data_IF_357112867673
#
_entry.id   IF_357112867673
#
_cell.length_a   1.000
_cell.length_b   1.000
_cell.length_c   1.000
_cell.angle_alpha   90.00
_cell.angle_beta   90.00
_cell.angle_gamma   90.00
#
_symmetry.space_group_name_H-M   'P 1'
#
loop_
_entity.id
_entity.type
_entity.pdbx_description
1 polymer ?
#
# COMPACT_ATOMS: atom_id res chain seq x y z
N UNK A 1 -8.65 -16.64 38.99
CA UNK A 1 -8.28 -17.55 40.35
C UNK A 1 -9.01 -16.81 41.45
N UNK A 2 -9.56 -18.19 42.42
CA UNK A 2 -10.71 -18.20 42.89
C UNK A 2 -9.92 -17.57 44.47
N UNK A 3 -10.39 -17.43 45.50
CA UNK A 3 -11.26 -18.33 46.26
C UNK A 3 -12.82 -17.62 46.72
N UNK A 4 -13.87 -18.35 46.61
CA UNK A 4 -15.03 -18.32 47.32
C UNK A 4 -14.79 -19.19 48.44
N UNK A 5 -15.02 -18.51 49.57
CA UNK A 5 -15.32 -19.62 50.96
C UNK A 5 -16.53 -19.89 51.73
N UNK A 6 -17.24 -20.07 51.28
CA UNK A 6 -19.29 -20.26 52.05
C UNK A 6 -19.12 -21.74 52.45
N UNK A 7 -18.03 -20.87 54.24
CA UNK A 7 -18.51 -21.80 55.23
C UNK A 7 -19.65 -21.08 56.33
N UNK A 8 -21.10 -22.31 56.01
CA UNK A 8 -21.54 -21.75 57.29
C UNK A 8 -23.16 -22.69 57.27
N UNK A 9 -22.22 -23.62 58.89
CA UNK A 9 -23.74 -24.51 59.37
C UNK A 9 -24.03 -23.67 60.67
N UNK A 10 -24.94 -24.84 61.24
CA UNK A 10 -26.76 -25.04 60.72
C UNK A 10 -27.19 -24.06 62.56
N UNK A 11 -28.57 -24.42 62.39
CA UNK A 11 -28.51 -24.57 63.41
C UNK A 11 -29.51 -26.07 64.15
N UNK A 12 -29.01 -26.65 65.02
CA UNK A 12 -30.17 -27.99 66.05
C UNK A 12 -29.81 -26.69 67.45
N UNK A 13 -31.33 -27.22 68.36
CA UNK A 13 -31.45 -26.49 69.34
C UNK A 13 -32.60 -26.72 70.35
N UNK A 14 -32.88 -28.20 70.60
CA UNK A 14 -33.84 -28.68 71.90
C UNK A 14 -34.85 -27.94 72.51
N UNK A 15 -36.23 -28.42 72.48
CA UNK A 15 -36.96 -28.97 73.64
C UNK A 15 -36.84 -27.65 74.66
N UNK A 16 -37.97 -27.63 75.41
CA UNK A 16 -38.31 -28.06 76.60
C UNK A 16 -39.96 -28.14 76.75
N UNK A 17 -41.06 -28.83 77.53
CA UNK A 17 -42.02 -28.15 78.37
C UNK A 17 -43.37 -28.18 78.36
N UNK A 18 -44.28 -28.38 78.83
CA UNK A 18 -45.69 -27.96 79.63
C UNK A 18 -46.65 -27.26 78.84
N UNK A 19 -48.16 -27.64 79.03
CA UNK A 19 -48.84 -28.91 79.88
C UNK A 19 -50.20 -28.67 79.43
N UNK A 20 -50.44 -30.06 80.10
CA UNK A 20 -52.40 -30.32 79.91
C UNK A 20 -53.31 -29.08 80.23
N UNK A 21 -54.48 -29.11 78.82
CA UNK A 21 -55.65 -29.12 78.74
C UNK A 21 -56.90 -29.56 78.40
N UNK A 22 -57.83 -30.54 79.07
CA UNK A 22 -59.04 -31.00 79.18
C UNK A 22 -58.93 -32.30 79.83
N UNK A 23 -59.07 -31.95 80.88
CA UNK A 23 -59.69 -32.65 81.86
C UNK A 23 -60.29 -32.12 83.37
N UNK A 24 -61.48 -32.30 84.15
CA UNK A 24 -61.83 -32.16 84.96
C UNK A 24 -63.59 -31.57 85.00
N UNK A 25 -64.54 -32.08 84.97
CA UNK A 25 -65.75 -31.93 85.30
C UNK A 25 -66.20 -33.08 86.45
N UNK A 26 -66.29 -32.63 88.04
CA UNK A 26 -66.83 -33.26 88.91
C UNK A 26 -66.98 -32.49 90.12
N UNK A 27 -67.75 -32.93 91.29
CA UNK A 27 -67.69 -32.59 92.37
C UNK A 27 -67.92 -30.38 92.63
N UNK A 28 -68.96 -30.57 93.76
CA UNK A 28 -69.45 -31.30 94.85
C UNK A 28 -68.67 -30.66 96.20
N UNK A 29 -69.16 -30.74 97.51
CA UNK A 29 -70.60 -31.30 97.83
C UNK A 29 -71.24 -30.16 99.42
N UNK A 30 -71.84 -30.40 99.53
CA UNK A 30 -72.35 -30.33 101.41
C UNK A 30 -72.99 -29.09 101.45
N UNK A 31 -73.82 -28.40 101.32
CA UNK A 31 -75.05 -28.12 102.79
C UNK A 31 -74.79 -27.51 103.67
N UNK A 32 -76.18 -26.71 104.03
CA UNK A 32 -76.14 -26.67 105.68
C UNK A 32 -77.62 -26.03 105.77
N UNK A 33 -78.44 -26.22 106.84
CA UNK A 33 -79.91 -25.98 107.04
C UNK A 33 -80.40 -24.73 106.41
N UNK A 34 -81.99 -24.71 106.18
CA UNK A 34 -82.92 -25.26 107.01
C UNK A 34 -84.41 -24.73 107.14
N UNK A 35 -85.38 -25.66 107.61
CA UNK A 35 -86.10 -25.05 107.99
C UNK A 35 -87.72 -24.47 107.53
N UNK A 36 -88.14 -24.67 106.38
CA UNK A 36 -89.79 -24.69 106.17
C UNK A 36 -90.56 -24.73 107.59
N UNK A 37 -91.15 -23.43 108.23
CA UNK A 37 -91.68 -23.71 109.53
C UNK A 37 -93.36 -23.83 108.81
N UNK A 38 -93.85 -24.46 110.42
CA UNK A 38 -95.68 -24.65 109.77
C UNK A 38 -96.26 -23.59 110.16
N UNK A 39 -96.96 -23.50 109.06
CA UNK A 39 -98.11 -22.56 109.13
C UNK A 39 -99.31 -23.00 110.04
N UNK A 40 -99.09 -22.46 111.32
CA UNK A 40 -99.85 -22.81 112.55
C UNK A 40 -101.08 -21.92 113.06
N UNK A 41 -102.16 -21.55 111.93
CA UNK A 41 -102.86 -20.89 112.29
C UNK A 41 -104.16 -21.21 113.51
N UNK A 42 -103.77 -21.27 114.60
CA UNK A 42 -104.05 -21.01 116.11
C UNK A 42 -105.14 -19.77 116.09
N UNK A 43 -106.05 -20.30 115.29
CA UNK A 43 -107.05 -18.77 115.91
C UNK A 43 -108.12 -19.15 117.21
N UNK A 44 -107.47 -18.62 118.39
CA UNK A 44 -107.76 -18.67 119.41
C UNK A 44 -109.05 -17.35 119.63
N UNK A 45 -110.28 -17.74 119.24
CA UNK A 45 -111.37 -17.15 119.35
C UNK A 45 -111.54 -17.47 120.68
N UNK A 46 -111.09 -15.84 121.53
CA UNK A 46 -111.63 -16.08 123.16
C UNK A 46 -112.72 -15.14 123.51
N UNK A 47 -113.85 -16.04 123.51
CA UNK A 47 -115.25 -15.63 123.39
C UNK A 47 -115.81 -15.64 124.73
N UNK A 48 -115.34 -14.28 125.37
CA UNK A 48 -116.60 -13.67 126.29
C UNK A 48 -116.57 -13.56 127.50
N UNK A 49 -115.44 -15.18 127.85
CA UNK A 49 -115.84 -15.62 129.18
C UNK A 49 -116.24 -14.54 130.42
N UNK A 50 -116.72 -13.78 130.42
CA UNK A 50 -117.50 -13.82 132.39
C UNK A 50 -116.83 -14.68 133.29
N UNK A 51 -116.10 -14.51 134.20
CA UNK A 51 -115.24 -15.93 134.39
C UNK A 51 -116.47 -16.52 135.16
N UNK A 52 -116.00 -18.09 135.06
CA UNK A 52 -117.23 -18.94 136.58
C UNK A 52 -117.10 -18.34 137.68
N UNK A 53 -116.02 -18.01 138.01
CA UNK A 53 -115.85 -17.00 139.06
C UNK A 53 -116.49 -16.10 139.05
N UNK A 54 -116.28 -15.17 138.94
CA UNK A 54 -117.20 -13.70 138.57
C UNK A 54 -118.78 -13.85 138.81
N UNK A 55 -119.27 -15.27 137.76
CA UNK A 55 -120.81 -15.47 137.97
C UNK A 55 -120.89 -16.03 139.52
N UNK A 56 -120.53 -17.13 139.87
CA UNK A 56 -120.53 -17.54 141.12
C UNK A 56 -120.91 -16.76 142.64
N UNK A 57 -119.94 -15.56 142.19
CA UNK A 57 -119.67 -14.55 143.27
C UNK A 57 -120.92 -13.78 143.21
N UNK A 58 -121.23 -13.69 142.13
CA UNK A 58 -122.57 -13.13 141.99
C UNK A 58 -123.82 -13.38 142.52
N UNK A 59 -123.93 -14.48 142.11
CA UNK A 59 -125.04 -15.93 142.70
C UNK A 59 -125.28 -15.98 144.09
N UNK A 60 -123.65 -15.99 144.62
CA UNK A 60 -123.23 -15.96 146.12
C UNK A 60 -123.61 -14.76 146.92
N UNK A 61 -123.62 -13.41 146.22
CA UNK A 61 -124.11 -12.23 147.26
C UNK A 61 -125.64 -12.44 146.48
N UNK A 62 -126.06 -12.90 146.06
CA UNK A 62 -127.89 -13.05 146.09
C UNK A 62 -128.55 -13.97 147.19
N UNK A 63 -127.46 -14.66 146.95
CA UNK A 63 -128.21 -15.96 148.02
C UNK A 63 -127.62 -15.09 150.19
N UNK A 64 -126.78 -14.53 149.64
CA UNK A 64 -125.98 -13.93 150.89
C UNK A 64 -127.67 -12.54 151.19
N UNK A 65 -127.62 -11.59 149.90
CA UNK A 65 -128.55 -10.74 149.98
C UNK A 65 -130.02 -11.97 150.45
N UNK A 66 -130.26 -12.86 150.16
CA UNK A 66 -131.79 -13.52 150.70
C UNK A 66 -131.15 -13.56 151.78
N UNK A 67 -130.72 -14.57 152.07
CA UNK A 67 -130.42 -14.95 153.64
C UNK A 67 -130.68 -13.82 154.30
N UNK A 68 -130.26 -12.60 154.10
CA UNK A 68 -129.85 -11.42 155.20
C UNK A 68 -131.29 -10.52 155.02
N UNK A 69 -132.32 -10.73 154.23
CA UNK A 69 -133.84 -10.88 154.33
C UNK A 69 -134.35 -11.76 155.32
N UNK A 70 -134.22 -12.82 154.76
CA UNK A 70 -134.92 -14.03 155.56
C UNK A 70 -134.77 -13.98 157.32
N UNK A 71 -133.35 -13.18 157.46
CA UNK A 71 -132.94 -13.32 159.27
C UNK A 71 -133.58 -11.96 159.93
N UNK A 72 -134.03 -10.82 158.74
CA UNK A 72 -134.92 -9.89 159.31
C UNK A 72 -136.04 -10.32 159.44
N UNK A 73 -137.02 -10.65 158.70
CA UNK A 73 -138.46 -11.31 158.68
C UNK A 73 -138.12 -12.14 160.25
N UNK A 74 -137.22 -13.10 160.06
CA UNK A 74 -137.20 -14.04 161.75
C UNK A 74 -137.06 -13.40 162.71
N UNK A 75 -136.35 -12.33 162.85
CA UNK A 75 -136.10 -11.60 164.11
C UNK A 75 -137.62 -10.92 164.21
N UNK A 76 -138.43 -10.56 163.18
CA UNK A 76 -139.52 -9.58 163.34
C UNK A 76 -140.62 -10.84 163.56
N UNK A 77 -140.98 -11.61 163.16
CA UNK A 77 -141.86 -12.69 163.43
C UNK A 77 -141.58 -12.89 165.44
N UNK A 78 -140.63 -13.36 165.75
CA UNK A 78 -140.59 -13.42 167.51
C UNK A 78 -140.47 -12.31 168.07
N UNK A 79 -140.53 -11.17 167.20
CA UNK A 79 -141.10 -9.71 168.16
C UNK A 79 -142.95 -9.91 168.62
N UNK A 80 -143.43 -10.42 167.71
CA UNK A 80 -144.94 -10.83 167.88
C UNK A 80 -145.45 -11.84 168.65
N UNK A 81 -144.78 -13.12 168.34
CA UNK A 81 -144.86 -13.88 169.72
C UNK A 81 -145.04 -13.64 171.36
N UNK A 82 -144.63 -12.18 171.31
CA UNK A 82 -144.97 -11.82 172.83
C UNK A 82 -145.86 -11.77 173.74
N UNK A 83 -147.52 -11.76 173.13
CA UNK A 83 -148.44 -11.47 173.93
C UNK A 83 -149.24 -12.41 174.31
N UNK A 84 -149.07 -13.61 173.99
CA UNK A 84 -150.29 -14.48 174.80
C UNK A 84 -149.08 -15.32 176.03
N UNK A 85 -149.87 -16.23 177.05
CA UNK A 85 -149.98 -16.01 178.24
C UNK A 85 -149.03 -17.57 178.72
N UNK A 86 -148.56 -17.43 180.13
CA UNK A 86 -148.18 -18.50 180.58
C UNK A 86 -146.85 -19.13 180.26
N UNK A 87 -145.94 -18.54 180.19
CA UNK A 87 -144.22 -19.62 180.32
C UNK A 87 -143.57 -18.67 181.64
N UNK A 88 -142.67 -19.67 182.16
CA UNK A 88 -142.37 -19.51 183.60
C UNK A 88 -141.03 -18.62 183.75
N UNK A 89 -140.67 -17.82 184.98
CA UNK A 89 -139.80 -17.28 184.89
C UNK A 89 -138.37 -17.53 185.14
N UNK A 90 -137.89 -18.87 185.11
CA UNK A 90 -137.23 -19.66 184.77
C UNK A 90 -136.51 -19.59 182.97
N UNK A 91 -137.70 -19.89 182.37
CA UNK A 91 -137.14 -19.89 180.65
C UNK A 91 -137.05 -18.44 179.81
N UNK A 92 -138.04 -17.59 180.48
CA UNK A 92 -137.51 -15.89 180.18
C UNK A 92 -136.26 -15.17 180.71
N UNK A 93 -135.48 -15.99 181.61
CA UNK A 93 -133.98 -15.95 181.68
C UNK A 93 -133.01 -16.44 180.39
N UNK A 94 -133.21 -17.62 180.16
CA UNK A 94 -132.59 -18.46 179.55
C UNK A 94 -132.93 -18.40 177.57
N UNK A 95 -134.05 -17.52 177.60
CA UNK A 95 -134.57 -17.12 176.33
C UNK A 95 -133.90 -15.64 175.87
N UNK A 96 -133.74 -14.79 177.03
CA UNK A 96 -133.05 -13.36 177.11
C UNK A 96 -131.46 -13.60 176.57
N UNK A 97 -131.18 -14.86 177.04
CA UNK A 97 -129.49 -14.94 176.81
C UNK A 97 -129.16 -15.41 175.86
N UNK A 98 -130.63 -16.43 174.84
CA UNK A 98 -130.36 -16.78 173.81
C UNK A 98 -130.91 -15.45 172.65
N UNK A 99 -131.42 -14.76 173.26
CA UNK A 99 -131.82 -13.56 172.16
C UNK A 99 -130.41 -12.53 171.81
N UNK A 100 -129.92 -12.52 173.10
CA UNK A 100 -128.46 -11.89 173.23
C UNK A 100 -127.51 -11.98 172.00
N UNK A 101 -127.44 -13.23 172.21
CA UNK A 101 -126.27 -13.86 171.31
C UNK A 101 -126.54 -14.43 170.33
N UNK A 102 -127.81 -14.61 169.74
CA UNK A 102 -127.93 -14.53 168.67
C UNK A 102 -127.70 -13.17 167.59
N UNK A 103 -128.57 -11.75 168.79
CA UNK A 103 -128.38 -10.24 167.86
C UNK A 103 -126.64 -10.16 167.82
N UNK A 104 -125.97 -10.38 168.64
CA UNK A 104 -124.58 -10.54 168.71
C UNK A 104 -124.21 -11.47 167.39
N UNK A 105 -124.75 -12.49 167.22
CA UNK A 105 -123.65 -13.19 165.97
C UNK A 105 -124.67 -12.80 164.75
N UNK A 106 -125.70 -12.19 164.49
CA UNK A 106 -126.47 -11.18 163.40
C UNK A 106 -125.58 -9.65 162.94
N UNK A 107 -125.59 -9.33 164.47
CA UNK A 107 -124.36 -8.02 163.81
C UNK A 107 -122.69 -8.38 163.49
N UNK A 108 -122.36 -9.47 164.22
CA UNK A 108 -121.17 -10.60 163.61
C UNK A 108 -121.29 -11.34 162.28
N UNK A 109 -122.94 -11.03 161.90
CA UNK A 109 -122.70 -11.91 160.48
C UNK A 109 -123.03 -10.33 159.04
N UNK A 110 -123.37 -9.02 160.04
CA UNK A 110 -123.12 -8.19 158.85
C UNK A 110 -122.08 -7.28 158.76
N UNK A 111 -121.06 -7.40 160.16
CA UNK A 111 -119.68 -6.87 159.79
C UNK A 111 -119.16 -7.97 158.95
N UNK A 112 -119.33 -9.10 159.05
CA UNK A 112 -118.47 -10.52 158.08
C UNK A 112 -119.11 -10.28 156.59
N UNK A 113 -120.71 -9.54 156.43
CA UNK A 113 -121.29 -9.44 155.03
C UNK A 113 -120.31 -8.20 154.69
N UNK A 114 -120.14 -7.09 155.07
CA UNK A 114 -119.64 -6.13 155.12
C UNK A 114 -118.39 -6.02 154.75
N UNK A 115 -117.26 -7.13 155.10
CA UNK A 115 -116.33 -7.53 155.09
C UNK A 115 -116.30 -8.39 153.70
N UNK A 116 -116.72 -9.56 153.20
CA UNK A 116 -116.70 -10.13 152.23
C UNK A 116 -117.36 -9.17 151.29
N UNK A 117 -118.04 -8.37 151.28
CA UNK A 117 -118.39 -7.01 150.12
C UNK A 117 -117.40 -6.10 149.78
N UNK A 118 -116.68 -5.61 150.32
CA UNK A 118 -115.66 -4.71 150.67
C UNK A 118 -114.58 -5.63 150.08
N UNK A 119 -114.02 -7.23 150.45
CA UNK A 119 -113.04 -7.80 149.52
C UNK A 119 -113.49 -8.14 148.24
N UNK A 120 -114.71 -8.05 147.88
CA UNK A 120 -115.37 -8.99 146.79
C UNK A 120 -115.18 -7.99 145.57
N UNK A 121 -115.71 -6.46 145.93
CA UNK A 121 -115.30 -5.24 145.19
C UNK A 121 -113.91 -5.32 144.94
N UNK A 122 -112.81 -5.15 145.94
CA UNK A 122 -111.50 -5.32 145.89
C UNK A 122 -111.09 -6.54 145.04
N UNK A 123 -111.24 -7.87 144.80
CA UNK A 123 -111.19 -8.61 144.04
C UNK A 123 -111.91 -8.14 142.85
N UNK A 124 -113.37 -7.97 142.53
CA UNK A 124 -113.60 -7.00 141.24
C UNK A 124 -112.36 -6.18 140.71
N UNK A 125 -112.37 -5.03 141.36
CA UNK A 125 -111.25 -4.08 141.00
C UNK A 125 -109.84 -4.89 140.28
N UNK A 126 -109.31 -5.45 141.09
CA UNK A 126 -107.72 -6.32 141.09
C UNK A 126 -108.33 -7.02 139.44
N UNK A 127 -109.36 -7.68 139.48
CA UNK A 127 -109.76 -8.55 138.26
C UNK A 127 -110.15 -7.64 137.02
N UNK A 128 -110.51 -6.56 137.06
CA UNK A 128 -110.68 -5.50 135.93
C UNK A 128 -109.11 -5.05 135.45
N UNK A 129 -108.58 -4.93 136.64
CA UNK A 129 -106.72 -4.47 136.28
C UNK A 129 -106.08 -5.11 135.77
N UNK A 130 -106.21 -6.90 136.24
CA UNK A 130 -105.94 -7.59 135.72
C UNK A 130 -106.44 -7.79 134.27
N UNK A 131 -107.26 -8.13 134.01
CA UNK A 131 -108.04 -8.31 132.37
C UNK A 131 -107.26 -7.00 131.38
N UNK A 132 -107.54 -5.45 132.05
CA UNK A 132 -106.57 -4.45 131.15
C UNK A 132 -105.51 -4.50 131.17
N UNK A 133 -104.33 -5.02 132.51
CA UNK A 133 -103.23 -5.53 132.12
C UNK A 133 -102.87 -6.41 130.96
N UNK A 134 -103.82 -7.64 130.80
CA UNK A 134 -103.65 -8.82 129.70
C UNK A 134 -103.80 -7.80 128.12
N UNK A 135 -104.93 -7.24 128.27
CA UNK A 135 -105.08 -6.23 126.81
C UNK A 135 -103.79 -5.36 126.59
N UNK A 136 -102.99 -4.94 127.51
CA UNK A 136 -101.82 -4.53 127.71
C UNK A 136 -100.52 -5.22 127.07
N UNK A 137 -100.79 -6.45 127.78
CA UNK A 137 -99.64 -7.34 127.20
C UNK A 137 -99.77 -7.56 125.30
N UNK A 138 -101.32 -8.26 125.70
CA UNK A 138 -101.78 -8.42 124.05
C UNK A 138 -100.95 -7.09 122.84
N UNK A 139 -101.64 -6.64 123.38
CA UNK A 139 -101.38 -4.52 122.43
C UNK A 139 -99.73 -4.65 122.44
N UNK A 140 -99.07 -5.12 123.63
CA UNK A 140 -97.52 -4.82 122.99
C UNK A 140 -97.17 -6.26 122.53
N UNK A 141 -97.53 -7.32 122.45
CA UNK A 141 -97.30 -8.79 121.63
C UNK A 141 -97.87 -8.45 120.06
N UNK A 142 -98.41 -7.99 120.00
CA UNK A 142 -99.02 -7.28 118.27
C UNK A 142 -97.98 -6.57 117.98
N UNK A 143 -97.21 -5.31 118.33
CA UNK A 143 -97.03 -4.58 118.29
C UNK A 143 -95.09 -4.81 117.96
N UNK A 144 -94.70 -6.14 119.16
CA UNK A 144 -93.59 -7.09 118.76
C UNK A 144 -93.33 -7.86 117.45
N UNK A 145 -94.52 -8.85 117.55
CA UNK A 145 -94.85 -9.20 115.85
C UNK A 145 -94.57 -8.50 114.61
N UNK A 146 -95.15 -7.31 114.66
CA UNK A 146 -95.33 -6.00 113.80
C UNK A 146 -93.31 -5.61 113.23
N UNK A 147 -92.97 -5.24 114.37
CA UNK A 147 -91.77 -5.01 114.42
C UNK A 147 -90.86 -5.85 113.91
N UNK A 148 -90.75 -7.46 114.39
CA UNK A 148 -89.92 -8.86 114.08
C UNK A 148 -90.73 -8.78 112.83
N UNK A 149 -91.45 -8.57 112.35
CA UNK A 149 -91.64 -8.85 110.17
C UNK A 149 -91.56 -8.02 110.09
N UNK A 150 -91.63 -6.95 109.98
CA UNK A 150 -90.66 -5.40 109.87
C UNK A 150 -89.11 -5.80 109.56
N UNK A 151 -88.37 -5.95 110.97
CA UNK A 151 -87.10 -6.00 111.07
C UNK A 151 -86.84 -7.30 110.29
N UNK A 152 -87.38 -8.44 110.05
CA UNK A 152 -86.99 -9.70 108.62
C UNK A 152 -87.16 -9.13 107.10
N UNK A 153 -88.53 -7.86 107.13
CA UNK A 153 -88.17 -7.83 105.47
C UNK A 153 -87.12 -6.90 105.33
N UNK A 154 -86.32 -5.81 106.20
CA UNK A 154 -85.66 -5.19 106.07
C UNK A 154 -84.22 -5.82 106.07
N UNK A 155 -83.93 -6.93 106.80
CA UNK A 155 -82.86 -7.91 107.13
C UNK A 155 -82.91 -8.81 105.63
N UNK A 156 -84.12 -9.12 105.10
CA UNK A 156 -84.32 -9.45 103.53
C UNK A 156 -83.79 -8.55 102.23
N UNK A 157 -84.18 -7.30 102.65
CA UNK A 157 -84.02 -6.29 101.58
C UNK A 157 -82.63 -5.77 101.62
N UNK A 158 -81.98 -5.47 102.94
CA UNK A 158 -80.43 -5.39 102.91
C UNK A 158 -79.46 -6.62 102.37
N UNK A 159 -79.95 -7.73 102.47
CA UNK A 159 -79.15 -8.96 102.01
C UNK A 159 -79.16 -9.24 100.43
N UNK A 160 -80.84 -8.64 99.48
CA UNK A 160 -80.88 -8.69 98.51
C UNK A 160 -79.99 -7.31 97.65
N UNK A 161 -80.12 -5.87 98.54
CA UNK A 161 -78.98 -4.78 98.24
C UNK A 161 -77.81 -4.84 98.32
N UNK A 162 -77.59 -5.62 99.24
CA UNK A 162 -76.03 -6.44 99.20
C UNK A 162 -75.62 -7.38 98.39
N UNK A 163 -75.92 -8.68 97.89
CA UNK A 163 -75.95 -9.53 96.97
C UNK A 163 -75.74 -8.32 95.35
N UNK A 164 -76.75 -7.30 95.37
CA UNK A 164 -76.92 -6.45 94.04
C UNK A 164 -75.68 -5.87 94.10
N UNK A 165 -75.18 -5.27 95.14
CA UNK A 165 -74.04 -4.22 95.03
C UNK A 165 -72.43 -5.91 95.00
N UNK A 166 -72.93 -6.69 95.11
CA UNK A 166 -71.85 -7.77 94.73
C UNK A 166 -71.67 -7.85 93.32
N UNK A 167 -72.52 -8.06 92.85
CA UNK A 167 -72.58 -8.51 91.57
C UNK A 167 -72.48 -7.53 90.70
N UNK A 168 -72.75 -5.91 91.05
CA UNK A 168 -72.11 -4.70 90.11
C UNK A 168 -70.56 -4.68 90.57
N UNK A 169 -70.06 -4.70 91.84
CA UNK A 169 -68.31 -4.68 91.65
C UNK A 169 -67.95 -6.21 90.86
N UNK A 170 -68.36 -7.07 90.81
CA UNK A 170 -67.69 -8.04 90.45
C UNK A 170 -68.03 -7.80 88.66
N UNK A 171 -68.88 -7.23 87.69
CA UNK A 171 -69.58 -6.49 86.30
C UNK A 171 -68.35 -5.93 86.18
N UNK A 172 -68.23 -4.71 87.29
CA UNK A 172 -67.30 -3.28 87.01
C UNK A 172 -65.57 -4.00 87.05
N UNK A 173 -65.22 -4.93 87.96
CA UNK A 173 -64.26 -6.10 87.32
C UNK A 173 -64.14 -6.30 86.44
N UNK A 174 -64.78 -6.82 85.74
CA UNK A 174 -64.93 -7.81 84.47
C UNK A 174 -64.60 -7.00 82.94
N UNK A 175 -65.31 -5.79 83.39
CA UNK A 175 -65.29 -4.76 82.45
C UNK A 175 -64.09 -4.58 82.63
N UNK A 176 -63.50 -3.63 83.75
CA UNK A 176 -61.78 -3.29 84.04
C UNK A 176 -60.86 -4.72 83.18
N UNK A 177 -61.31 -5.43 83.50
CA UNK A 177 -60.51 -6.16 82.38
C UNK A 177 -60.02 -6.43 81.34
N UNK A 178 -61.57 -6.49 80.48
CA UNK A 178 -61.66 -6.13 79.57
C UNK A 178 -61.52 -5.12 78.48
N UNK A 179 -61.53 -3.62 79.52
CA UNK A 179 -60.58 -2.61 78.73
C UNK A 179 -59.19 -3.00 78.90
N UNK A 180 -58.53 -3.33 79.89
CA UNK A 180 -57.20 -3.86 79.48
C UNK A 180 -56.73 -4.53 78.73
N UNK A 181 -57.62 -5.73 78.46
CA UNK A 181 -57.36 -6.13 77.24
C UNK A 181 -57.62 -5.62 75.99
N UNK A 182 -58.77 -5.39 75.82
CA UNK A 182 -58.88 -4.08 74.30
C UNK A 182 -57.88 -2.56 74.36
N UNK A 183 -56.68 -2.47 75.21
CA UNK A 183 -55.85 -1.69 75.06
C UNK A 183 -54.60 -2.25 74.81
N UNK A 184 -54.85 -3.53 75.26
CA UNK A 184 -52.99 -4.29 75.67
C UNK A 184 -53.56 -4.86 73.63
N UNK A 185 -54.70 -5.24 73.33
CA UNK A 185 -54.77 -5.68 71.89
C UNK A 185 -54.50 -4.39 70.83
N UNK A 186 -55.22 -2.98 71.15
CA UNK A 186 -54.83 -2.02 70.16
C UNK A 186 -53.48 -1.35 69.80
N UNK A 187 -52.88 -1.87 70.99
CA UNK A 187 -51.54 -1.25 70.88
C UNK A 187 -50.36 -2.53 70.51
N UNK A 188 -51.19 -3.63 70.44
CA UNK A 188 -50.30 -4.72 68.91
C UNK A 188 -50.71 -4.15 68.15
N UNK A 189 -51.64 -4.14 67.80
CA UNK A 189 -52.46 -3.57 66.20
C UNK A 189 -51.82 -2.10 65.84
N UNK A 190 -51.28 -1.36 66.83
CA UNK A 190 -50.88 -0.46 66.46
C UNK A 190 -48.80 -0.61 66.03
N UNK A 191 -48.67 -1.02 66.89
CA UNK A 191 -46.98 -2.08 66.79
C UNK A 191 -46.84 -2.93 65.51
N UNK A 192 -47.84 -3.07 64.57
CA UNK A 192 -47.72 -4.30 63.91
C UNK A 192 -48.03 -3.38 62.75
N UNK A 193 -48.91 -2.34 62.63
CA UNK A 193 -49.86 -1.22 61.74
C UNK A 193 -48.28 -0.51 61.55
N UNK A 194 -47.18 0.47 62.44
CA UNK A 194 -45.79 0.46 62.26
C UNK A 194 -44.87 0.30 61.57
N UNK A 195 -45.04 -1.24 62.19
CA UNK A 195 -43.93 -2.03 61.15
C UNK A 195 -43.88 -2.26 59.67
N UNK A 196 -45.40 -2.87 59.59
CA UNK A 196 -45.47 -2.35 58.27
C UNK A 196 -45.62 -1.55 57.64
N UNK A 197 -46.16 0.12 57.92
CA UNK A 197 -45.71 1.03 57.37
C UNK A 197 -43.82 1.07 57.36
N UNK A 198 -43.46 1.00 57.87
CA UNK A 198 -42.31 0.97 57.94
C UNK A 198 -41.04 0.19 56.93
N UNK A 199 -41.95 -1.29 57.13
CA UNK A 199 -41.62 -2.30 55.39
C UNK A 199 -41.88 -1.75 54.35
N UNK A 200 -43.30 -1.14 54.07
CA UNK A 200 -43.50 -0.51 53.07
C UNK A 200 -42.92 0.59 52.74
N UNK A 201 -42.81 1.80 53.25
CA UNK A 201 -41.73 2.59 52.91
C UNK A 201 -40.11 1.98 52.46
N UNK A 202 -39.77 1.51 53.02
CA UNK A 202 -38.30 0.52 53.09
C UNK A 202 -38.17 0.27 51.33
N UNK A 203 -39.69 -1.01 50.98
CA UNK A 203 -39.76 -1.68 49.71
C UNK A 203 -40.00 -0.56 48.76
N UNK A 204 -40.72 0.74 48.78
CA UNK A 204 -40.77 2.32 48.22
C UNK A 204 -40.00 2.83 47.68
N UNK A 205 -38.65 2.71 48.76
CA UNK A 205 -37.47 2.96 48.57
C UNK A 205 -36.51 2.22 47.66
N UNK A 206 -36.65 0.92 48.00
CA UNK A 206 -36.07 0.26 47.09
C UNK A 206 -36.25 0.13 45.76
N UNK A 207 -37.48 -0.10 45.27
CA UNK A 207 -38.32 0.12 44.07
C UNK A 207 -37.69 1.60 43.38
N UNK A 208 -38.17 2.39 43.71
CA UNK A 208 -37.50 3.77 43.55
C UNK A 208 -35.78 3.76 43.11
N UNK A 209 -34.94 3.09 43.95
CA UNK A 209 -33.65 2.99 43.83
C UNK A 209 -33.44 1.92 42.24
N UNK A 210 -34.34 0.88 42.38
CA UNK A 210 -34.06 0.36 41.58
C UNK A 210 -34.67 0.43 39.89
N UNK A 211 -35.38 1.54 39.91
CA UNK A 211 -36.21 2.24 38.80
C UNK A 211 -35.34 3.29 38.08
N UNK A 212 -34.57 3.93 39.23
CA UNK A 212 -33.67 5.11 38.94
C UNK A 212 -32.36 4.10 37.93
N UNK A 213 -32.20 2.75 38.55
CA UNK A 213 -30.26 1.86 38.12
C UNK A 213 -31.29 1.51 36.53
N UNK A 214 -32.42 1.38 36.46
CA UNK A 214 -33.34 0.89 35.26
C UNK A 214 -32.83 2.27 34.44
N UNK A 215 -33.26 3.43 34.49
CA UNK A 215 -33.08 4.45 33.74
C UNK A 215 -32.23 4.80 33.76
N UNK A 216 -31.01 4.48 33.49
CA UNK A 216 -29.88 4.37 33.52
C UNK A 216 -28.94 3.13 32.51
N UNK A 217 -29.40 1.96 32.72
CA UNK A 217 -29.03 1.17 31.79
C UNK A 217 -30.05 1.22 30.63
N UNK A 218 -31.05 1.96 30.55
CA UNK A 218 -31.72 1.96 29.01
C UNK A 218 -30.78 3.24 28.19
N UNK A 219 -30.79 3.99 28.91
CA UNK A 219 -29.86 5.17 28.63
C UNK A 219 -28.47 4.58 28.08
N UNK A 220 -27.73 3.80 28.87
CA UNK A 220 -26.72 3.55 27.92
C UNK A 220 -26.33 2.56 26.86
N UNK A 221 -27.73 1.62 27.13
CA UNK A 221 -28.06 0.75 26.34
C UNK A 221 -28.61 1.72 24.64
N UNK A 222 -29.36 2.65 25.04
CA UNK A 222 -29.61 3.44 23.78
C UNK A 222 -27.99 4.24 23.27
N UNK A 223 -27.15 4.63 24.06
CA UNK A 223 -25.74 5.11 23.49
C UNK A 223 -25.04 3.93 22.82
N UNK A 224 -24.50 2.74 23.53
CA UNK A 224 -24.21 1.38 22.57
C UNK A 224 -24.90 1.34 21.46
N UNK A 225 -26.42 1.30 21.31
CA UNK A 225 -27.29 1.59 19.94
C UNK A 225 -26.51 2.41 19.08
N UNK A 226 -26.46 3.33 19.35
CA UNK A 226 -26.03 4.42 18.03
C UNK A 226 -24.32 4.13 17.92
N UNK A 227 -23.51 3.93 18.48
CA UNK A 227 -22.02 3.57 18.27
C UNK A 227 -21.96 2.04 17.73
N UNK A 228 -22.83 1.24 17.75
CA UNK A 228 -23.03 0.50 16.74
C UNK A 228 -23.64 0.56 16.01
N UNK A 229 -23.97 1.66 15.75
CA UNK A 229 -24.72 2.04 14.10
C UNK A 229 -24.30 3.07 13.15
N UNK A 230 -23.19 3.72 14.14
CA UNK A 230 -22.36 4.55 13.39
C UNK A 230 -20.92 3.82 12.99
N UNK A 231 -20.75 2.73 13.67
CA UNK A 231 -19.65 1.73 13.44
C UNK A 231 -20.03 1.09 12.03
N UNK A 232 -21.37 0.71 12.23
CA UNK A 232 -21.25 -0.55 10.76
C UNK A 232 -21.69 0.69 9.91
N UNK A 233 -22.03 1.67 9.98
CA UNK A 233 -22.00 2.86 8.52
C UNK A 233 -20.32 3.49 8.72
N UNK A 234 -19.62 3.26 9.26
CA UNK A 234 -17.87 3.45 9.21
C UNK A 234 -17.39 1.88 8.65
N UNK A 235 -18.10 1.03 9.02
CA UNK A 235 -17.49 -0.22 7.86
C UNK A 235 -18.15 -0.64 6.69
N UNK A 236 -19.18 -0.46 6.26
CA UNK A 236 -19.79 -0.35 4.61
C UNK A 236 -19.30 0.51 4.27
N UNK A 237 -18.93 2.33 4.70
CA UNK A 237 -18.17 2.93 3.65
C UNK A 237 -16.57 2.40 3.54
N UNK A 238 -15.84 2.19 4.51
CA UNK A 238 -14.59 1.27 4.57
C UNK A 238 -14.49 0.03 3.46
N UNK A 239 -15.94 -0.76 3.39
CA UNK A 239 -15.72 -1.49 2.48
C UNK A 239 -15.96 -1.08 0.69
N UNK A 240 -16.72 -0.36 1.10
CA UNK A 240 -16.77 0.15 -0.02
C UNK A 240 -16.05 0.94 -1.25
N UNK A 241 -15.40 1.75 -0.24
CA UNK A 241 -13.99 2.37 -0.63
C UNK A 241 -12.64 0.80 -0.48
N UNK A 242 -12.67 0.45 0.04
CA UNK A 242 -11.88 -1.05 -0.57
C UNK A 242 -12.33 -1.93 -1.94
N UNK A 243 -12.98 -1.44 -1.94
CA UNK A 243 -13.80 -2.36 -3.00
C UNK A 243 -13.56 -1.49 -4.82
N UNK A 244 -13.48 0.28 -3.95
CA UNK A 244 -13.42 1.14 -5.79
C UNK A 244 -12.04 0.99 -5.72
N UNK A 245 -10.65 0.91 -4.52
CA UNK A 245 -9.49 1.07 -4.99
C UNK A 245 -8.67 -0.53 -5.64
N UNK A 246 -9.66 -1.07 -5.24
CA UNK A 246 -9.26 -2.81 -5.68
C UNK A 246 -9.79 -3.01 -7.23
N UNK A 247 -10.40 -2.23 -7.39
CA UNK A 247 -10.96 -2.50 -9.07
C UNK A 247 -10.39 -0.95 -9.44
N UNK A 248 -9.49 -0.61 -9.22
CA UNK A 248 -8.64 0.46 -9.80
C UNK A 248 -7.80 0.56 -10.06
N UNK A 249 -7.04 -0.49 -8.81
CA UNK A 249 -5.56 -1.16 -8.71
C UNK A 249 -5.30 -2.14 -9.86
N UNK A 250 -7.10 -2.80 -9.93
CA UNK A 250 -7.16 -3.84 -11.47
C UNK A 250 -6.65 -3.20 -12.33
N UNK A 251 -7.53 -2.34 -12.99
CA UNK A 251 -7.86 -1.96 -14.43
C UNK A 251 -6.21 -0.71 -14.33
N UNK A 252 -5.28 -0.37 -13.03
CA UNK A 252 -3.69 -0.03 -13.34
C UNK A 252 -2.89 -1.41 -13.67
N UNK A 253 -2.89 -2.51 -13.08
CA UNK A 253 -2.66 -3.75 -13.65
C UNK A 253 -3.05 -4.44 -14.55
N UNK A 254 -4.04 -4.37 -15.27
CA UNK A 254 -4.37 -4.35 -17.04
C UNK A 254 -3.20 -3.45 -17.53
N UNK A 255 -3.77 -2.07 -17.55
CA UNK A 255 -2.78 -1.51 -18.45
C UNK A 255 -1.97 -1.39 -18.17
N UNK A 256 -0.89 -1.90 -17.18
CA UNK A 256 0.77 -2.58 -16.96
C UNK A 256 0.86 -3.62 -17.83
N UNK A 257 0.44 -4.46 -17.67
CA UNK A 257 0.62 -5.65 -18.42
C UNK A 257 0.39 -5.59 -20.19
N UNK A 258 -0.84 -4.52 -20.31
CA UNK A 258 -0.92 -4.22 -21.73
C UNK A 258 0.70 -3.89 -22.55
N UNK A 259 0.78 -2.99 -21.27
CA UNK A 259 2.53 -1.82 -21.51
C UNK A 259 3.43 -3.04 -21.64
N UNK A 260 3.65 -3.78 -20.92
CA UNK A 260 4.75 -5.07 -20.86
C UNK A 260 4.45 -5.80 -22.24
N UNK A 261 3.62 -6.12 -22.64
CA UNK A 261 3.27 -6.89 -24.11
C UNK A 261 3.70 -6.30 -25.06
N UNK A 262 3.18 -4.69 -24.84
CA UNK A 262 3.74 -3.59 -26.28
C UNK A 262 5.34 -4.01 -25.81
N UNK A 263 6.13 -3.77 -24.94
CA UNK A 263 7.52 -3.83 -24.89
C UNK A 263 7.95 -4.90 -25.50
N UNK A 264 7.90 -6.24 -24.86
CA UNK A 264 7.87 -7.27 -25.70
C UNK A 264 7.80 -7.58 -27.11
N UNK A 265 6.78 -7.68 -27.64
CA UNK A 265 6.37 -7.16 -28.89
C UNK A 265 7.48 -6.23 -30.01
N UNK A 266 7.94 -5.21 -29.00
CA UNK A 266 8.67 -4.46 -30.12
C UNK A 266 10.43 -4.83 -29.72
N UNK A 267 10.63 -5.63 -28.45
CA UNK A 267 11.77 -6.28 -28.47
C UNK A 267 11.87 -6.97 -29.11
N UNK A 268 10.90 -8.10 -29.70
CA UNK A 268 11.19 -9.08 -30.54
C UNK A 268 10.86 -8.56 -32.25
N UNK A 269 10.33 -7.65 -32.39
CA UNK A 269 10.74 -7.02 -33.54
C UNK A 269 12.21 -6.34 -34.02
N UNK A 270 12.50 -5.60 -33.05
CA UNK A 270 14.44 -5.29 -32.73
C UNK A 270 15.20 -6.51 -33.25
N UNK A 271 15.06 -7.23 -32.24
CA UNK A 271 15.65 -8.89 -32.80
C UNK A 271 15.73 -9.42 -33.85
N UNK A 272 14.76 -9.34 -34.19
CA UNK A 272 14.52 -9.68 -35.82
C UNK A 272 15.72 -9.12 -36.82
N UNK A 273 15.00 -7.65 -36.37
CA UNK A 273 15.72 -6.49 -36.95
C UNK A 273 17.30 -7.10 -37.52
N UNK A 274 17.97 -6.83 -35.61
CA UNK A 274 19.11 -7.14 -35.60
C UNK A 274 19.41 -8.79 -36.77
N UNK A 275 18.67 -9.63 -36.36
CA UNK A 275 18.92 -11.16 -36.97
C UNK A 275 19.09 -11.06 -38.51
N UNK A 276 18.49 -10.17 -39.36
CA UNK A 276 17.73 -9.68 -40.33
C UNK A 276 19.80 -8.75 -41.23
N UNK A 277 20.37 -7.67 -40.27
CA UNK A 277 21.08 -6.95 -40.11
C UNK A 277 22.13 -7.59 -40.56
N UNK A 278 22.60 -8.73 -39.14
CA UNK A 278 23.43 -9.79 -39.08
C UNK A 278 23.74 -10.43 -40.05
N UNK A 279 22.31 -11.12 -40.58
CA UNK A 279 22.37 -12.07 -41.97
C UNK A 279 23.01 -11.54 -43.09
N UNK A 280 22.73 -9.65 -43.45
CA UNK A 280 23.28 -9.23 -43.98
C UNK A 280 24.76 -9.04 -44.16
N UNK A 281 25.02 -8.35 -42.98
CA UNK A 281 26.39 -8.46 -42.52
C UNK A 281 27.57 -9.11 -42.86
N UNK A 282 26.99 -10.95 -42.79
CA UNK A 282 27.88 -12.28 -43.28
C UNK A 282 27.61 -11.92 -44.48
N UNK A 283 26.77 -12.18 -45.64
CA UNK A 283 26.47 -12.27 -47.06
C UNK A 283 27.63 -11.19 -47.69
N UNK A 284 27.67 -9.63 -47.02
CA UNK A 284 28.64 -8.66 -47.30
C UNK A 284 29.74 -9.11 -46.99
N UNK A 285 30.45 -9.48 -46.18
CA UNK A 285 31.69 -10.35 -45.68
C UNK A 285 32.26 -11.37 -46.78
N UNK A 286 31.61 -12.52 -47.24
CA UNK A 286 31.59 -13.39 -48.26
C UNK A 286 31.82 -12.76 -49.38
N UNK A 287 30.38 -11.67 -49.98
CA UNK A 287 30.87 -11.30 -50.96
C UNK A 287 32.26 -10.25 -51.11
N UNK A 288 32.56 -9.56 -50.20
CA UNK A 288 34.19 -8.85 -50.23
C UNK A 288 34.72 -9.97 -50.16
N UNK A 289 34.66 -10.95 -49.73
CA UNK A 289 35.85 -12.20 -49.54
C UNK A 289 36.49 -12.72 -50.62
N UNK A 290 35.27 -12.97 -51.51
CA UNK A 290 35.69 -13.53 -52.87
C UNK A 290 36.09 -12.31 -53.83
N UNK A 291 35.70 -11.00 -54.02
CA UNK A 291 36.15 -9.95 -54.50
C UNK A 291 37.89 -9.54 -53.89
N UNK A 292 38.02 -10.29 -52.94
CA UNK A 292 39.59 -10.18 -52.20
C UNK A 292 40.39 -11.37 -53.17
N UNK A 293 40.23 -12.47 -53.22
CA UNK A 293 40.04 -13.79 -53.50
C UNK A 293 40.60 -13.70 -55.26
N UNK A 294 39.46 -13.27 -55.72
CA UNK A 294 39.74 -12.42 -57.42
C UNK A 294 40.99 -11.68 -57.75
N UNK A 295 41.10 -10.67 -56.64
CA UNK A 295 41.84 -9.66 -56.89
C UNK A 295 43.61 -9.93 -56.89
N UNK A 296 43.61 -11.13 -55.72
CA UNK A 296 44.85 -11.97 -55.57
C UNK A 296 44.96 -12.25 -56.69
N UNK A 297 44.10 -13.46 -57.00
CA UNK A 297 44.36 -13.83 -58.31
C UNK A 297 44.68 -13.55 -59.31
N UNK A 298 44.44 -12.12 -59.55
CA UNK A 298 44.14 -10.97 -61.24
C UNK A 298 45.69 -10.58 -60.68
N UNK A 299 46.26 -10.02 -59.35
CA UNK A 299 47.61 -9.98 -59.11
C UNK A 299 48.52 -10.60 -59.48
N UNK A 300 48.50 -12.33 -58.84
CA UNK A 300 49.12 -12.95 -59.45
C UNK A 300 49.61 -13.17 -60.96
N UNK A 301 48.19 -13.46 -61.70
CA UNK A 301 48.30 -13.83 -63.03
C UNK A 301 49.21 -12.18 -63.63
N UNK A 302 48.96 -10.99 -63.37
CA UNK A 302 49.65 -10.19 -63.66
C UNK A 302 51.37 -10.03 -63.32
N UNK A 303 51.43 -10.61 -61.86
CA UNK A 303 52.98 -10.93 -61.99
C UNK A 303 53.61 -12.02 -62.98
N UNK A 304 52.91 -12.94 -63.09
CA UNK A 304 53.54 -13.97 -64.32
C UNK A 304 53.72 -13.36 -64.95
N UNK A 305 52.71 -12.56 -65.54
CA UNK A 305 53.13 -11.61 -67.29
C UNK A 305 53.81 -10.82 -67.02
N UNK A 306 54.17 -9.96 -65.51
CA UNK A 306 55.40 -9.18 -65.67
C UNK A 306 56.70 -9.67 -65.52
N UNK A 307 56.53 -10.95 -64.86
CA UNK A 307 58.02 -11.85 -65.02
C UNK A 307 58.31 -12.40 -66.44
N UNK A 308 57.11 -12.78 -67.07
CA UNK A 308 57.33 -13.17 -68.64
C UNK A 308 57.76 -11.79 -69.36
N UNK A 309 56.94 -10.95 -69.28
CA UNK A 309 57.53 -9.36 -70.35
C UNK A 309 58.96 -9.40 -69.80
N UNK A 310 59.50 -9.47 -68.77
CA UNK A 310 60.79 -9.37 -68.32
C UNK A 310 61.86 -10.15 -69.33
N UNK A 311 61.78 -11.23 -68.91
CA UNK A 311 62.30 -12.63 -69.58
C UNK A 311 62.38 -12.29 -71.29
N UNK A 312 61.38 -11.87 -71.76
CA UNK A 312 61.05 -11.40 -73.06
C UNK A 312 62.01 -10.34 -73.67
N UNK A 313 61.93 -8.67 -72.49
CA UNK A 313 62.65 -8.07 -72.03
C UNK A 313 64.38 -8.38 -72.39
N UNK A 314 64.93 -9.12 -71.62
CA UNK A 314 66.17 -9.48 -71.46
C UNK A 314 66.30 -10.59 -72.62
N UNK A 315 65.59 -11.12 -72.96
CA UNK A 315 66.12 -12.51 -74.71
C UNK A 315 66.14 -11.19 -75.46
N UNK A 316 65.38 -9.98 -75.63
CA UNK A 316 65.12 -8.75 -76.47
C UNK A 316 67.25 -7.96 -76.65
N UNK A 317 67.51 -7.67 -75.10
CA UNK A 317 68.41 -7.36 -75.27
C UNK A 317 69.41 -8.03 -75.75
N UNK A 318 69.79 -9.29 -75.21
CA UNK A 318 70.55 -10.52 -75.82
C UNK A 318 70.50 -10.66 -77.56
N UNK A 319 69.84 -10.20 -78.25
CA UNK A 319 69.65 -10.58 -79.39
C UNK A 319 69.63 -9.17 -79.90
N UNK A 320 69.42 -8.16 -79.13
CA UNK A 320 70.26 -6.49 -79.38
C UNK A 320 71.51 -6.60 -79.53
N UNK A 321 72.11 -7.01 -78.41
CA UNK A 321 73.70 -7.11 -78.35
C UNK A 321 74.53 -8.11 -79.42
N UNK A 322 73.78 -9.25 -79.41
CA UNK A 322 74.12 -10.01 -80.83
C UNK A 322 74.20 -9.06 -82.29
N UNK A 323 73.24 -8.88 -82.38
CA UNK A 323 73.01 -8.17 -83.30
C UNK A 323 74.16 -6.81 -83.86
N UNK A 324 74.03 -6.40 -82.96
CA UNK A 324 75.01 -4.83 -82.54
C UNK A 324 76.41 -5.43 -82.60
N UNK A 325 76.81 -6.03 -81.93
CA UNK A 325 78.56 -7.16 -82.02
C UNK A 325 78.51 -7.54 -83.30
N UNK A 326 77.67 -8.33 -84.73
CA UNK A 326 77.57 -8.96 -85.72
C UNK A 326 77.25 -7.93 -86.68
N UNK A 327 76.87 -6.93 -86.16
CA UNK A 327 77.31 -5.45 -86.90
C UNK A 327 78.87 -4.87 -87.03
N UNK A 328 78.82 -4.86 -85.94
CA UNK A 328 80.45 -3.75 -85.15
C UNK A 328 81.40 -5.07 -86.07
N UNK A 329 81.43 -6.32 -85.81
CA UNK A 329 82.25 -7.08 -86.63
C UNK A 329 81.99 -7.06 -88.11
N UNK A 330 81.14 -7.20 -88.52
CA UNK A 330 80.66 -6.81 -90.13
C UNK A 330 81.27 -5.58 -90.57
N UNK A 331 81.12 -4.40 -89.30
CA UNK A 331 81.83 -2.94 -90.15
C UNK A 331 82.92 -3.24 -90.05
N UNK A 332 83.90 -3.86 -89.00
CA UNK A 332 84.95 -3.91 -89.23
C UNK A 332 85.89 -4.74 -90.33
N UNK A 333 85.04 -5.90 -90.27
CA UNK A 333 85.33 -6.35 -91.98
C UNK A 333 85.12 -5.46 -93.10
N UNK A 334 84.09 -4.46 -92.89
CA UNK A 334 84.06 -3.84 -94.23
C UNK A 334 85.16 -2.98 -93.99
N UNK A 335 85.86 -2.22 -93.22
CA UNK A 335 86.47 -1.08 -93.35
C UNK A 335 88.19 -1.84 -93.32
N UNK A 336 87.89 -2.87 -93.09
CA UNK A 336 89.37 -3.78 -93.55
C UNK A 336 89.30 -4.51 -95.00
N UNK A 337 88.11 -4.30 -95.86
CA UNK A 337 87.62 -4.26 -97.25
C UNK A 337 88.40 -3.11 -97.65
N UNK A 338 87.67 -2.09 -97.08
CA UNK A 338 87.71 -0.93 -97.82
C UNK A 338 89.44 -0.27 -98.02
N UNK A 339 89.76 -0.33 -96.87
CA UNK A 339 91.58 0.00 -97.12
C UNK A 339 92.39 -1.26 -97.83
N UNK A 340 91.58 -2.12 -98.31
CA UNK A 340 92.20 -3.13 -99.31
C UNK A 340 91.97 -2.34 -100.61
N UNK A 341 90.78 -1.94 -100.85
CA UNK A 341 90.32 -1.47 -102.02
C UNK A 341 91.37 0.04 -102.43
N UNK A 342 91.43 0.87 -101.12
CA UNK A 342 92.11 2.32 -101.24
C UNK A 342 93.44 1.67 -101.79
N UNK A 343 93.88 0.62 -100.98
CA UNK A 343 95.56 0.23 -101.14
C UNK A 343 95.64 0.15 -102.60
N UNK A 344 95.04 -1.14 -103.27
CA UNK A 344 94.74 -1.49 -104.46
C UNK A 344 93.99 -0.51 -105.51
N UNK A 345 93.70 0.65 -105.35
CA UNK A 345 93.61 2.13 -105.74
C UNK A 345 94.63 2.83 -105.71
N UNK A 346 95.63 3.25 -105.01
CA UNK A 346 96.56 3.67 -104.89
C UNK A 346 97.49 2.94 -105.93
N UNK A 347 97.71 1.41 -105.78
CA UNK A 347 98.57 0.95 -106.36
C UNK A 347 98.04 0.83 -107.90
N UNK A 348 96.75 0.58 -108.57
CA UNK A 348 96.35 1.35 -109.71
C UNK A 348 96.80 2.52 -110.32
N UNK A 349 96.94 3.63 -109.56
CA UNK A 349 97.19 5.03 -109.41
C UNK A 349 98.51 4.90 -109.97
N UNK A 350 99.17 4.30 -109.35
CA UNK A 350 100.85 4.80 -109.77
C UNK A 350 101.02 4.08 -110.66
N UNK A 351 100.27 2.59 -111.36
CA UNK A 351 100.44 2.09 -112.60
C UNK A 351 99.93 3.22 -113.64
N UNK A 352 98.73 3.62 -113.28
CA UNK A 352 98.53 4.20 -114.49
C UNK A 352 99.44 5.71 -114.69
N UNK A 353 99.89 6.00 -113.92
CA UNK A 353 100.87 7.26 -113.70
C UNK A 353 102.43 6.56 -114.65
N UNK A 354 102.81 5.65 -114.07
CA UNK A 354 103.94 5.09 -114.70
C UNK A 354 103.39 4.41 -116.70
N UNK A 355 102.17 4.13 -116.20
CA UNK A 355 101.81 4.04 -117.89
C UNK A 355 101.65 5.24 -118.72
N UNK A 356 101.38 6.48 -117.92
CA UNK A 356 101.21 8.02 -118.69
C UNK A 356 102.61 8.65 -118.91
N UNK A 357 104.22 7.83 -117.65
CA UNK A 357 105.41 8.37 -117.63
C UNK A 357 106.17 7.21 -119.17
N UNK A 358 105.57 5.68 -119.21
CA UNK A 358 105.86 5.23 -120.56
C UNK A 358 105.35 5.86 -121.93
N UNK A 359 104.34 6.01 -121.89
CA UNK A 359 103.90 6.60 -122.89
C UNK A 359 104.57 8.02 -123.53
N UNK A 360 104.45 8.84 -122.43
CA UNK A 360 105.47 9.95 -122.53
C UNK A 360 107.04 9.59 -123.48
N UNK A 361 107.16 8.62 -122.71
CA UNK A 361 108.69 8.47 -123.42
C UNK A 361 108.67 7.21 -124.61
N UNK A 362 108.05 6.86 -124.74
CA UNK A 362 107.49 6.31 -126.40
C UNK A 362 106.99 7.47 -127.03
N UNK A 363 106.25 8.80 -126.95
CA UNK A 363 106.24 9.86 -127.71
C UNK A 363 107.15 10.62 -128.35
N UNK A 364 108.40 10.70 -127.09
CA UNK A 364 109.75 11.32 -127.29
C UNK A 364 110.70 10.35 -127.82
N UNK A 365 110.75 9.21 -128.23
CA UNK A 365 111.30 8.15 -129.09
C UNK A 365 111.26 8.61 -130.28
N UNK A 366 109.76 8.54 -130.70
CA UNK A 366 108.96 8.52 -132.04
C UNK A 366 109.47 10.07 -132.44
N UNK A 367 109.34 11.25 -131.57
CA UNK A 367 110.14 12.57 -132.19
C UNK A 367 111.06 12.57 -132.66
N UNK A 368 111.85 11.72 -131.93
CA UNK A 368 113.59 11.79 -132.04
C UNK A 368 113.70 10.82 -132.98
N UNK A 369 113.24 9.81 -133.50
CA UNK A 369 113.28 9.12 -134.83
C UNK A 369 112.76 10.15 -136.08
N UNK A 370 111.80 10.73 -135.64
CA UNK A 370 110.82 11.55 -137.04
C UNK A 370 112.40 12.55 -137.22
N UNK A 371 113.29 13.39 -136.06
CA UNK A 371 113.97 14.39 -136.06
C UNK A 371 115.04 13.57 -136.98
N UNK A 372 115.52 12.38 -136.57
CA UNK A 372 116.89 11.67 -137.42
C UNK A 372 116.51 11.50 -138.45
N UNK A 373 115.33 10.69 -139.32
CA UNK A 373 114.90 10.92 -140.61
C UNK A 373 114.95 11.86 -141.14
N UNK A 374 114.32 13.29 -140.81
CA UNK A 374 114.49 14.51 -141.64
C UNK A 374 116.23 15.11 -141.49
N UNK A 375 116.82 14.36 -140.58
CA UNK A 375 118.25 15.14 -140.55
C UNK A 375 119.07 13.89 -141.71
N UNK A 376 118.68 12.50 -141.83
CA UNK A 376 119.00 11.42 -143.12
C UNK A 376 118.72 12.13 -143.87
N UNK A 377 117.22 12.92 -144.69
CA UNK A 377 116.94 13.13 -145.60
C UNK A 377 117.21 14.44 -145.93
N UNK A 378 117.90 15.35 -145.23
CA UNK A 378 118.82 16.53 -145.99
C UNK A 378 120.48 16.54 -146.29
N UNK A 379 120.93 15.13 -145.52
CA UNK A 379 122.27 15.06 -145.97
C UNK A 379 122.32 14.09 -147.30
N UNK A 380 120.82 13.16 -147.66
CA UNK A 380 121.01 13.17 -148.91
C UNK A 380 120.65 13.52 -150.17
N UNK A 381 120.12 14.70 -149.34
CA UNK A 381 119.95 15.85 -150.93
C UNK A 381 121.21 16.60 -150.93
N UNK A 382 121.86 16.86 -149.81
CA UNK A 382 123.05 17.53 -149.73
C UNK A 382 124.74 16.74 -150.55
N UNK A 383 123.90 15.36 -150.40
CA UNK A 383 124.98 14.14 -151.06
C UNK A 383 124.69 14.37 -152.29
N UNK A 384 123.44 14.65 -152.81
CA UNK A 384 122.69 14.64 -154.58
C UNK A 384 123.78 15.81 -155.28
N UNK A 385 123.75 17.03 -154.10
CA UNK A 385 124.04 18.36 -155.19
C UNK A 385 125.33 18.31 -154.87
N UNK A 386 126.17 17.55 -153.78
CA UNK A 386 127.85 17.54 -154.16
C UNK A 386 127.63 16.85 -155.09
N UNK A 387 127.41 15.83 -155.31
CA UNK A 387 127.21 14.95 -156.52
C UNK A 387 127.62 15.85 -158.39
N UNK A 388 126.04 16.35 -158.34
CA UNK A 388 126.34 17.19 -159.31
C UNK A 388 127.16 18.42 -159.65
N UNK A 389 127.63 18.94 -158.70
CA UNK A 389 128.47 20.13 -158.75
C UNK A 389 130.06 19.19 -158.76
N UNK A 390 130.07 17.76 -158.91
CA UNK A 390 131.48 17.15 -159.10
C UNK A 390 131.49 16.73 -160.78
N UNK A 391 130.35 16.05 -161.37
CA UNK A 391 130.26 16.37 -162.40
C UNK A 391 130.06 17.44 -163.34
N UNK A 392 129.78 18.57 -162.94
CA UNK A 392 129.75 19.70 -163.97
C UNK A 392 131.04 20.25 -163.89
N UNK A 393 132.14 20.08 -162.69
CA UNK A 393 133.67 20.26 -162.92
C UNK A 393 134.37 19.07 -163.72
N UNK A 394 134.36 18.13 -163.43
CA UNK A 394 134.65 17.41 -164.80
C UNK A 394 134.24 17.88 -166.61
N UNK A 395 133.02 18.22 -166.53
CA UNK A 395 132.56 18.47 -168.08
C UNK A 395 133.86 19.75 -168.49
N UNK A 396 133.64 20.95 -167.88
CA UNK A 396 134.29 21.77 -167.94
C UNK A 396 136.19 21.85 -168.06
N UNK A 397 136.58 20.74 -167.22
CA UNK A 397 137.78 20.30 -167.74
C UNK A 397 138.19 19.34 -168.88
N UNK A 398 137.31 18.42 -169.54
CA UNK A 398 137.15 18.18 -170.55
C UNK A 398 137.37 19.14 -172.30
N UNK A 399 136.37 20.20 -171.85
CA UNK A 399 135.83 21.17 -173.02
C UNK A 399 137.22 22.00 -172.70
N UNK A 400 137.72 22.69 -171.73
CA UNK A 400 139.43 23.10 -172.17
C UNK A 400 139.86 22.50 -172.47
N UNK A 401 140.29 21.39 -172.56
CA UNK A 401 141.61 20.24 -172.97
C UNK A 401 141.04 20.52 -174.58
N UNK A 402 140.11 20.45 -175.06
CA UNK A 402 139.82 20.45 -176.66
C UNK A 402 140.39 21.36 -177.28
N UNK A 403 139.80 22.78 -176.71
CA UNK A 403 140.48 23.55 -177.28
C UNK A 403 141.68 24.11 -177.29
N UNK A 404 142.53 23.35 -176.12
CA UNK A 404 144.05 24.00 -176.58
C UNK A 404 144.36 22.57 -177.24
N UNK A 405 144.11 21.62 -177.82
CA UNK A 405 144.74 20.96 -179.01
C UNK A 405 144.51 21.29 -180.00
N UNK A 406 143.34 22.15 -180.51
CA UNK A 406 142.56 22.55 -181.36
C UNK A 406 143.54 24.21 -182.36
N UNK A 407 143.79 24.86 -180.98
CA UNK A 407 144.61 25.98 -180.92
C UNK A 407 145.96 25.58 -181.19
N UNK A 408 146.52 24.34 -181.02
CA UNK A 408 148.20 23.68 -180.84
C UNK A 408 147.88 23.14 -182.91
N UNK A 409 146.51 23.08 -183.55
CA UNK A 409 146.76 22.49 -184.62
C UNK A 409 146.64 23.39 -186.08
N UNK A 410 146.33 24.81 -185.73
CA UNK A 410 145.26 26.07 -186.14
C UNK A 410 146.92 27.03 -186.33
N UNK A 411 147.55 26.27 -185.18
CA UNK A 411 149.11 27.52 -185.55
C UNK A 411 150.09 26.50 -186.55
N UNK A 412 149.86 25.41 -187.10
CA UNK A 412 150.87 24.70 -187.87
C UNK A 412 150.51 25.07 -188.96
N UNK A 413 148.87 24.60 -189.50
CA UNK A 413 148.77 25.45 -191.13
C UNK A 413 148.96 26.74 -191.10
N UNK A 414 148.75 27.49 -190.15
CA UNK A 414 149.20 29.35 -191.18
C UNK A 414 150.27 29.25 -191.42
N UNK A 415 151.59 28.36 -191.33
CA UNK A 415 152.91 28.42 -191.82
C UNK A 415 153.14 28.51 -192.89
N UNK A 416 152.05 27.48 -193.80
CA UNK A 416 152.34 26.56 -194.65
C UNK A 416 151.63 27.00 -195.95
N UNK A 417 150.49 27.91 -195.83
CA UNK A 417 149.96 28.78 -196.74
C UNK A 417 150.15 30.54 -197.25
N UNK A 418 150.81 30.72 -196.90
CA UNK A 418 151.77 32.42 -197.51
C UNK A 418 152.71 32.29 -198.37
N UNK A 419 152.48 31.15 -199.50
CA UNK A 419 153.57 30.79 -200.47
C UNK A 419 153.28 30.90 -201.93
N UNK A 420 151.44 31.52 -201.94
CA UNK A 420 150.88 31.07 -203.09
C UNK A 420 149.60 31.87 -203.35
N UNK A 421 149.97 32.89 -204.27
CA UNK A 421 149.34 34.19 -205.08
C UNK A 421 148.19 34.31 -203.90
N UNK A 422 147.91 36.12 -204.42
CA UNK A 422 146.96 36.43 -204.80
C UNK A 422 146.93 37.67 -205.86
N UNK A 423 146.56 37.12 -207.18
CA UNK A 423 146.14 38.19 -208.57
C UNK A 423 144.48 37.85 -208.78
N UNK A 424 144.17 39.03 -209.81
CA UNK A 424 142.91 39.72 -209.95
C UNK A 424 142.08 37.68 -210.79
N UNK A 425 140.96 38.44 -211.43
CA UNK A 425 139.93 39.91 -211.57
C UNK A 425 138.88 39.30 -211.34
N UNK A 426 137.44 40.42 -211.27
CA UNK A 426 137.09 40.78 -212.51
C UNK A 426 135.73 41.89 -211.99
N UNK A 427 135.16 42.68 -213.13
CA UNK A 427 134.09 43.63 -213.41
C UNK A 427 132.72 42.04 -213.82
N UNK A 428 131.99 42.70 -213.72
CA UNK A 428 130.96 43.71 -213.57
C UNK A 428 129.17 43.01 -212.83
N UNK A 429 128.53 44.05 -212.10
CA UNK A 429 127.71 45.27 -212.33
C UNK A 429 127.34 45.99 -210.79
N UNK A 430 127.90 47.05 -210.97
CA UNK A 430 126.93 48.33 -211.58
C UNK A 430 125.90 48.66 -210.69
N UNK A 431 125.39 49.64 -210.00
CA UNK A 431 126.20 50.87 -209.36
C UNK A 431 125.28 51.38 -208.11
N UNK A 432 125.49 51.89 -207.17
CA UNK A 432 126.57 52.53 -206.62
C UNK A 432 126.55 52.45 -204.95
N UNK A 433 127.72 52.67 -203.68
CA UNK A 433 128.80 52.41 -203.60
C UNK A 433 129.05 52.18 -201.73
N UNK A 434 129.55 52.17 -200.89
CA UNK A 434 131.22 52.91 -201.04
C UNK A 434 131.30 52.68 -198.98
N UNK A 435 132.06 52.37 -198.48
CA UNK A 435 133.57 52.48 -198.19
C UNK A 435 134.01 52.17 -196.75
N UNK A 436 135.40 52.33 -196.26
CA UNK A 436 136.43 51.68 -196.79
C UNK A 436 137.32 51.58 -195.56
N UNK A 437 138.12 50.71 -195.60
CA UNK A 437 139.04 50.17 -194.13
C UNK A 437 140.73 50.06 -194.59
N UNK A 438 141.22 49.52 -193.32
CA UNK A 438 142.54 48.93 -193.50
C UNK A 438 144.30 49.92 -193.28
N UNK A 439 144.95 49.46 -192.61
CA UNK A 439 146.17 50.03 -192.71
C UNK A 439 147.78 49.48 -192.18
N UNK A 440 148.69 49.45 -192.40
CA UNK A 440 149.95 49.76 -191.68
C UNK A 440 150.98 48.91 -190.75
N UNK A 441 152.21 49.05 -191.45
CA UNK A 441 153.06 48.45 -190.50
C UNK A 441 153.85 49.83 -190.77
N UNK A 442 154.25 50.59 -189.40
CA UNK A 442 155.48 51.61 -189.46
C UNK A 442 155.36 51.86 -187.81
N UNK A 443 156.91 51.83 -187.25
CA UNK A 443 157.44 52.63 -186.67
C UNK A 443 156.29 54.19 -186.61
N UNK A 444 156.70 54.53 -184.76
CA UNK A 444 158.26 54.84 -184.35
C UNK A 444 157.82 53.73 -182.96
N UNK A 445 158.39 52.94 -181.92
CA UNK A 445 159.87 53.98 -181.29
C UNK A 445 159.03 55.16 -180.53
N UNK A 446 159.64 55.56 -179.56
CA UNK A 446 158.80 56.19 -178.38
C UNK A 446 157.94 55.03 -177.51
N UNK A 447 158.64 54.74 -176.36
CA UNK A 447 159.45 54.95 -175.59
C UNK A 447 159.61 53.91 -174.66
N UNK A 448 160.31 54.21 -173.26
CA UNK A 448 160.41 54.40 -172.02
C UNK A 448 158.97 53.08 -171.34
N UNK A 449 159.33 52.32 -170.69
CA UNK A 449 159.29 52.96 -169.25
C UNK A 449 157.94 53.87 -169.19
N UNK A 450 156.56 53.54 -169.66
CA UNK A 450 155.33 53.52 -168.47
C UNK A 450 155.69 52.62 -167.47
N UNK A 451 156.11 52.93 -166.21
CA UNK A 451 155.89 53.21 -165.23
C UNK A 451 154.85 52.90 -164.39
N UNK A 452 154.97 51.94 -163.23
CA UNK A 452 155.77 52.52 -162.27
C UNK A 452 153.57 51.99 -161.29
N UNK A 453 153.62 51.50 -160.16
CA UNK A 453 153.99 51.82 -159.14
C UNK A 453 153.25 52.63 -158.71
N UNK A 454 151.71 52.51 -158.35
CA UNK A 454 151.60 52.18 -156.69
C UNK A 454 150.59 51.26 -156.94
N UNK A 455 150.71 50.11 -155.83
CA UNK A 455 150.49 50.24 -154.34
C UNK A 455 149.35 51.86 -153.60
N UNK A 456 148.27 50.98 -153.95
CA UNK A 456 147.86 50.79 -152.39
C UNK A 456 147.39 49.89 -152.22
N UNK A 457 148.27 48.78 -151.66
CA UNK A 457 148.21 48.40 -150.28
C UNK A 457 146.84 47.14 -149.78
N UNK A 458 146.83 46.28 -149.18
CA UNK A 458 147.69 45.92 -148.23
C UNK A 458 146.62 46.21 -147.09
N UNK A 459 145.39 44.54 -146.65
CA UNK A 459 145.25 45.56 -145.27
C UNK A 459 144.05 43.98 -145.17
N UNK A 460 144.73 43.24 -143.82
CA UNK A 460 145.67 43.11 -142.83
C UNK A 460 145.81 41.69 -142.19
N UNK A 461 147.04 41.95 -141.39
CA UNK A 461 147.68 40.98 -140.55
C UNK A 461 148.71 40.04 -141.70
N UNK A 462 149.55 39.55 -141.06
CA UNK A 462 150.43 39.43 -140.08
C UNK A 462 150.19 38.07 -139.24
#
# INVERSE_FOLDING_TARGET
MSPEDELQSPPLGFSSTMEHLTVSKERGSLQTSGTSQADVSCRGVFAGGKSPFLKTLMDAEAAANSAAIQLVSFKDAMENEYTDSRQSATDKRRLKRQRGLLLEKLEDFKRINKSVRQKLKQLQEAEVDRIDASKQIDILLEKINQAESENEKLKRSLNEMGNRVEELMDQRKEEQESIKTAIHMTKSAEATRAHLEGQLQNKDAENNRLNAQLRTLERTLTEHKLEIDDLKGSITSLTEKAARDNESLRKATRAQKLRAERFEAAIEKCYAQLKEKDALLVKARLERDSWREQKEQMTDEKNKLVAHIELLKSQMTDFTVRLQKTKDERTAANTTVMQRVEKLSTENGDLHVNNAALKASVARLEQQLADCESAFVEERVLSEERKHQAEQSQYQMAELRAEMDDMRVKYANVLGEMEKMNDGRDTEVEKVKFFSPLYLIKLLLSLKMSLTVDVCLKLQCV
#
